data_IF_553770639821
#
_entry.id   IF_553770639821
#
_cell.length_a   1.000
_cell.length_b   1.000
_cell.length_c   1.000
_cell.angle_alpha   90.00
_cell.angle_beta   90.00
_cell.angle_gamma   90.00
#
_symmetry.space_group_name_H-M   'P 1'
#
loop_
_entity.id
_entity.type
_entity.pdbx_description
1 polymer ?
#
# COMPACT_ATOMS: atom_id res chain seq x y z
N UNK A 1 -1.36 -32.83 -24.81
CA UNK A 1 -2.39 -32.64 -23.08
C UNK A 1 -0.84 -33.11 -21.95
N UNK A 2 0.18 -34.11 -22.50
CA UNK A 2 1.22 -34.35 -21.43
C UNK A 2 2.24 -33.39 -20.79
N UNK A 3 2.38 -32.44 -21.93
CA UNK A 3 3.86 -31.41 -21.68
C UNK A 3 2.85 -30.38 -20.40
N UNK A 4 1.56 -29.92 -20.46
CA UNK A 4 1.08 -29.01 -19.46
C UNK A 4 1.17 -29.82 -18.49
N UNK A 5 0.78 -31.02 -18.11
CA UNK A 5 0.87 -31.85 -16.50
C UNK A 5 2.15 -31.27 -16.30
N UNK A 6 3.05 -32.34 -16.92
CA UNK A 6 4.41 -32.21 -16.72
C UNK A 6 5.18 -30.62 -16.23
N UNK A 7 4.66 -29.61 -16.53
CA UNK A 7 5.15 -28.15 -16.15
C UNK A 7 4.08 -27.95 -14.86
N UNK A 8 2.61 -28.65 -14.35
CA UNK A 8 2.13 -28.31 -13.63
C UNK A 8 2.77 -29.73 -12.31
N UNK A 9 3.66 -30.43 -12.90
CA UNK A 9 4.09 -31.07 -12.04
C UNK A 9 5.04 -30.35 -11.63
N UNK A 10 5.92 -30.04 -12.56
CA UNK A 10 7.62 -29.37 -11.92
C UNK A 10 7.05 -28.33 -10.84
N UNK A 11 6.32 -27.21 -11.04
CA UNK A 11 5.72 -26.11 -10.25
C UNK A 11 5.03 -26.65 -8.97
N UNK A 12 4.27 -27.79 -8.64
CA UNK A 12 3.82 -28.50 -7.61
C UNK A 12 5.53 -28.75 -7.21
N UNK A 13 6.12 -29.12 -7.21
CA UNK A 13 7.57 -29.90 -6.80
C UNK A 13 8.04 -28.47 -6.12
N UNK A 14 8.51 -27.45 -7.18
CA UNK A 14 8.92 -26.26 -6.30
C UNK A 14 8.16 -25.29 -5.97
N UNK A 15 6.84 -25.68 -5.27
CA UNK A 15 6.19 -24.32 -4.76
C UNK A 15 6.54 -23.86 -2.98
N UNK A 16 7.39 -24.52 -2.43
CA UNK A 16 8.52 -23.98 -1.47
C UNK A 16 8.98 -23.19 -2.11
N UNK A 17 10.24 -23.42 -2.84
CA UNK A 17 11.22 -22.41 -3.03
C UNK A 17 10.00 -21.09 -4.12
N UNK A 18 8.94 -21.30 -4.82
CA UNK A 18 7.99 -20.26 -5.72
C UNK A 18 7.45 -19.32 -4.58
N UNK A 19 7.36 -20.06 -3.04
CA UNK A 19 6.96 -18.96 -2.32
C UNK A 19 8.00 -18.44 -0.97
N UNK A 20 9.07 -19.83 -1.07
CA UNK A 20 10.16 -19.36 -0.15
C UNK A 20 10.99 -18.35 -0.43
N UNK A 21 11.59 -18.18 -1.49
CA UNK A 21 12.33 -17.30 -2.05
C UNK A 21 11.38 -15.66 -2.10
N UNK A 22 10.25 -15.08 -2.40
CA UNK A 22 9.85 -13.99 -2.00
C UNK A 22 9.46 -13.42 -0.79
N UNK A 23 9.28 -14.39 -0.17
CA UNK A 23 9.68 -14.51 1.86
C UNK A 23 10.75 -14.20 2.22
N UNK A 24 11.63 -14.98 1.64
CA UNK A 24 13.26 -15.01 2.00
C UNK A 24 14.04 -13.71 1.56
N UNK A 25 13.40 -13.25 0.44
CA UNK A 25 14.09 -11.98 -0.18
C UNK A 25 13.39 -10.87 0.83
N UNK A 26 12.28 -10.69 0.62
CA UNK A 26 11.61 -9.91 1.90
C UNK A 26 12.57 -9.87 2.97
N UNK A 27 11.99 -11.35 3.49
CA UNK A 27 13.15 -11.26 5.59
C UNK A 27 14.65 -11.27 5.47
N UNK A 28 15.22 -11.12 3.85
CA UNK A 28 16.58 -11.07 3.58
C UNK A 28 16.60 -9.24 3.90
N UNK A 29 16.04 -8.53 3.19
CA UNK A 29 16.48 -7.42 3.05
C UNK A 29 16.48 -6.55 4.05
N UNK A 30 15.51 -6.53 5.33
CA UNK A 30 16.02 -6.23 6.59
C UNK A 30 17.35 -6.94 7.60
N UNK A 31 17.53 -8.26 7.05
CA UNK A 31 18.62 -8.75 7.70
C UNK A 31 20.04 -8.10 6.96
N UNK A 32 20.17 -7.52 5.47
CA UNK A 32 21.36 -7.54 4.93
C UNK A 32 21.37 -5.75 5.41
N UNK A 33 20.55 -5.19 5.61
CA UNK A 33 21.00 -4.07 6.24
C UNK A 33 20.77 -2.22 5.25
N UNK A 34 20.36 -3.49 4.47
CA UNK A 34 20.58 -2.09 2.73
C UNK A 34 19.60 -1.07 3.38
N UNK A 35 18.74 -0.64 3.84
CA UNK A 35 17.67 0.67 5.01
C UNK A 35 18.53 1.09 5.52
N UNK A 36 19.35 0.10 6.68
CA UNK A 36 19.82 0.63 8.42
C UNK A 36 20.48 1.24 8.39
N UNK A 37 21.77 1.20 7.46
CA UNK A 37 23.00 2.25 7.74
C UNK A 37 22.96 3.45 6.93
N UNK A 38 21.72 4.16 6.21
CA UNK A 38 21.21 5.14 5.75
C UNK A 38 20.92 6.20 6.71
N UNK A 39 20.52 5.61 7.39
CA UNK A 39 19.61 6.61 8.38
C UNK A 39 21.33 7.03 9.36
N UNK A 40 21.57 6.45 10.32
CA UNK A 40 23.30 6.76 10.58
C UNK A 40 24.19 7.50 9.75
N UNK A 41 24.35 7.65 8.42
CA UNK A 41 25.40 7.82 7.50
C UNK A 41 24.10 9.39 7.68
N UNK A 42 23.08 9.52 6.66
CA UNK A 42 22.51 10.80 6.84
C UNK A 42 22.43 11.66 8.00
N UNK A 43 22.25 11.27 9.52
CA UNK A 43 22.61 11.90 10.49
C UNK A 43 24.21 12.26 10.57
N UNK A 44 25.17 11.57 10.31
CA UNK A 44 26.60 11.77 9.89
C UNK A 44 26.78 12.97 9.73
N UNK A 45 25.77 13.09 8.06
CA UNK A 45 26.01 14.05 7.34
C UNK A 45 25.54 15.26 8.11
N UNK A 46 24.70 15.91 9.15
CA UNK A 46 23.58 16.94 9.93
C UNK A 46 22.29 16.78 9.28
N UNK A 47 22.15 15.75 8.95
CA UNK A 47 20.40 15.97 8.40
C UNK A 47 19.31 15.95 9.71
N UNK A 48 18.65 16.35 9.94
CA UNK A 48 17.54 16.63 10.58
C UNK A 48 16.80 15.32 10.47
N UNK A 49 16.24 14.89 11.61
CA UNK A 49 15.22 13.52 11.60
C UNK A 49 13.82 13.79 10.89
N UNK A 50 13.86 15.25 10.93
CA UNK A 50 12.93 16.00 10.40
C UNK A 50 12.78 15.79 8.68
N UNK A 51 13.85 16.37 8.39
CA UNK A 51 14.07 16.62 6.75
C UNK A 51 14.09 14.72 6.31
N UNK A 52 14.76 13.75 7.00
CA UNK A 52 14.95 12.49 6.87
C UNK A 52 13.50 12.14 6.37
N UNK A 53 12.65 12.21 7.54
CA UNK A 53 10.97 11.62 7.42
C UNK A 53 10.58 12.04 6.33
N UNK A 54 10.21 13.32 6.33
CA UNK A 54 10.12 14.24 5.01
C UNK A 54 10.25 13.86 3.81
N UNK A 55 11.78 13.73 3.58
CA UNK A 55 12.80 13.16 2.08
C UNK A 55 11.75 11.48 2.11
N UNK A 56 11.88 10.66 3.39
CA UNK A 56 11.03 9.30 3.29
C UNK A 56 9.83 9.41 2.65
N UNK A 57 8.89 10.57 3.28
CA UNK A 57 7.43 10.04 2.82
C UNK A 57 7.49 10.81 0.89
N UNK A 58 8.40 11.65 0.48
CA UNK A 58 8.13 12.08 -0.53
C UNK A 58 8.52 10.90 -1.48
N UNK A 59 9.92 10.21 -1.07
CA UNK A 59 10.64 9.22 -1.88
C UNK A 59 9.34 8.04 -2.22
N UNK A 60 8.94 7.93 -0.85
CA UNK A 60 7.15 6.57 -1.11
C UNK A 60 6.02 7.38 -1.84
N UNK A 61 5.85 8.40 -1.71
CA UNK A 61 4.92 8.76 -2.68
C UNK A 61 4.93 8.90 -4.12
N UNK A 62 6.16 9.32 -4.15
CA UNK A 62 6.55 9.66 -5.72
C UNK A 62 7.01 7.79 -6.71
N UNK A 63 7.23 6.89 -5.80
CA UNK A 63 7.21 5.80 -6.00
C UNK A 63 5.59 4.85 -6.35
N UNK A 64 4.53 5.54 -5.00
CA UNK A 64 3.38 4.83 -5.37
C UNK A 64 2.57 5.76 -6.76
N UNK A 65 2.96 6.57 -6.98
CA UNK A 65 2.34 7.18 -8.30
C UNK A 65 2.93 6.93 -9.26
N UNK A 66 4.33 6.53 -9.78
CA UNK A 66 5.12 5.57 -10.37
C UNK A 66 4.61 4.34 -11.10
N UNK A 67 4.33 3.65 -9.51
CA UNK A 67 3.53 2.41 -9.48
C UNK A 67 2.13 2.48 -9.98
N UNK A 68 1.63 3.81 -9.69
CA UNK A 68 0.39 3.67 -9.97
C UNK A 68 0.17 4.10 -11.97
N UNK A 69 1.30 4.58 -12.41
CA UNK A 69 1.38 5.06 -13.53
C UNK A 69 1.73 4.02 -14.44
N UNK A 70 2.55 2.91 -14.02
CA UNK A 70 2.71 1.29 -14.80
C UNK A 70 1.43 0.66 -14.34
N UNK A 71 0.78 1.00 -13.50
CA UNK A 71 -0.60 0.12 -13.81
C UNK A 71 -1.87 1.19 -15.06
N UNK A 72 -1.90 2.02 -15.42
CA UNK A 72 -2.11 2.40 -16.81
C UNK A 72 -1.38 2.57 -17.62
N UNK A 73 0.15 1.82 -17.68
CA UNK A 73 0.55 1.44 -18.56
C UNK A 73 0.32 0.30 -19.27
N UNK A 74 -0.24 -1.03 -18.17
CA UNK A 74 -0.48 -2.05 -18.40
C UNK A 74 -1.89 -2.11 -18.92
N UNK A 75 -2.91 -0.91 -18.59
CA UNK A 75 -4.27 -0.98 -18.97
C UNK A 75 -4.23 -0.69 -20.62
N UNK A 76 -3.03 0.39 -20.79
CA UNK A 76 -3.10 0.41 -22.10
C UNK A 76 -2.97 -0.51 -23.25
N UNK A 77 -1.59 -1.28 -22.53
CA UNK A 77 -1.38 -2.52 -23.03
C UNK A 77 -2.02 -3.29 -23.92
N UNK A 78 -2.97 -3.52 -22.49
CA UNK A 78 -3.98 -4.57 -22.23
C UNK A 78 -4.80 -4.09 -23.25
N UNK A 79 -5.25 -2.92 -23.67
CA UNK A 79 -6.65 -2.72 -24.91
C UNK A 79 -5.88 -2.34 -25.97
N UNK A 80 -4.35 -2.53 -26.22
CA UNK A 80 -3.84 -2.63 -27.34
C UNK A 80 -3.50 -4.33 -27.92
N UNK A 81 -3.94 -5.05 -26.82
CA UNK A 81 -3.35 -6.69 -27.14
C UNK A 81 -4.52 -7.55 -27.41
N UNK A 82 -5.71 -6.61 -26.61
CA UNK A 82 -7.11 -7.06 -27.01
C UNK A 82 -7.15 -8.25 -25.63
N UNK A 83 -6.42 -8.01 -24.74
CA UNK A 83 -6.37 -8.65 -22.89
C UNK A 83 -5.16 -9.45 -23.02
N UNK A 84 -4.89 -9.81 -21.64
CA UNK A 84 -4.20 -10.73 -21.69
C UNK A 84 -4.25 -12.16 -21.59
N UNK A 85 -3.58 -13.24 -22.63
CA UNK A 85 -3.79 -14.34 -22.86
C UNK A 85 -5.26 -14.82 -23.59
N UNK A 86 -6.46 -14.94 -22.70
CA UNK A 86 -7.62 -14.96 -22.95
C UNK A 86 -8.32 -14.21 -22.92
N UNK A 87 -8.45 -12.81 -23.46
CA UNK A 87 -9.12 -11.73 -23.53
C UNK A 87 -9.24 -11.45 -21.86
N UNK A 88 -8.52 -11.85 -21.04
CA UNK A 88 -8.61 -11.34 -19.60
C UNK A 88 -8.35 -10.15 -19.50
N UNK A 89 -9.97 -9.09 -18.56
CA UNK A 89 -9.39 -7.96 -18.81
C UNK A 89 -9.46 -8.03 -16.50
N UNK A 90 -7.79 -7.55 -16.69
CA UNK A 90 -7.20 -7.91 -15.13
C UNK A 90 -7.29 -6.04 -14.95
N UNK A 91 -6.98 -4.82 -15.37
CA UNK A 91 -6.23 -3.78 -15.40
C UNK A 91 -7.43 -3.36 -16.02
N UNK A 92 -8.11 -3.38 -16.90
CA UNK A 92 -9.17 -2.52 -17.64
C UNK A 92 -10.58 -3.37 -17.14
N UNK A 93 -10.77 -2.50 -16.10
CA UNK A 93 -12.27 -2.87 -15.61
C UNK A 93 -13.64 -1.95 -15.35
N UNK A 94 -14.32 -2.22 -16.41
CA UNK A 94 -15.24 -0.98 -16.61
C UNK A 94 -15.99 -0.20 -15.60
N UNK A 95 -16.10 -0.88 -14.20
CA UNK A 95 -16.34 -0.16 -12.84
C UNK A 95 -15.34 1.16 -12.64
N UNK A 96 -14.08 1.27 -13.20
CA UNK A 96 -13.04 2.17 -12.91
C UNK A 96 -13.45 3.03 -13.55
N UNK A 97 -14.24 2.78 -14.57
CA UNK A 97 -14.70 4.35 -15.60
C UNK A 97 -13.92 4.31 -17.17
N UNK A 98 -14.50 4.13 -18.22
CA UNK A 98 -13.42 4.19 -19.58
C UNK A 98 -13.65 5.51 -20.05
N UNK A 99 -12.09 6.20 -20.17
CA UNK A 99 -12.22 7.42 -21.30
C UNK A 99 -11.20 8.50 -20.65
N UNK A 100 -11.03 8.71 -19.15
CA UNK A 100 -9.92 9.50 -18.70
C UNK A 100 -8.38 9.18 -18.02
N UNK A 101 -7.52 8.86 -18.58
CA UNK A 101 -6.10 8.09 -18.73
C UNK A 101 -5.43 8.64 -17.30
N UNK A 102 -5.83 10.13 -16.76
CA UNK A 102 -5.51 11.00 -15.41
C UNK A 102 -6.31 10.56 -14.34
N UNK A 103 -7.33 10.26 -14.72
CA UNK A 103 -8.82 9.95 -13.69
C UNK A 103 -8.41 8.45 -13.34
N UNK A 104 -7.96 7.36 -14.39
CA UNK A 104 -7.58 6.53 -14.13
C UNK A 104 -6.16 6.04 -13.29
N UNK A 105 -5.05 7.01 -13.47
CA UNK A 105 -4.11 7.17 -12.67
C UNK A 105 -4.20 7.49 -11.72
N UNK A 106 -5.36 8.51 -10.80
CA UNK A 106 -5.32 8.65 -9.93
C UNK A 106 -5.93 7.82 -8.40
N UNK A 107 -7.07 6.81 -9.87
CA UNK A 107 -7.71 5.98 -9.02
C UNK A 107 -6.78 4.88 -8.96
N UNK A 108 -5.70 4.22 -9.38
CA UNK A 108 -4.77 3.75 -8.84
C UNK A 108 -4.20 4.10 -8.14
N UNK A 109 -3.22 5.48 -7.88
CA UNK A 109 -2.71 5.98 -7.24
C UNK A 109 -2.89 5.93 -5.69
N UNK A 110 -4.26 6.19 -5.69
CA UNK A 110 -5.17 6.55 -4.48
C UNK A 110 -4.57 5.80 -3.15
N UNK A 111 -5.07 4.36 -3.87
CA UNK A 111 -4.69 3.10 -3.05
C UNK A 111 -3.69 3.24 -2.14
N UNK A 112 -2.44 2.87 -3.22
CA UNK A 112 -1.26 3.15 -2.90
C UNK A 112 -0.67 3.86 -2.11
N UNK A 113 -0.86 5.01 -2.49
CA UNK A 113 -0.51 6.61 -1.58
C UNK A 113 -0.72 5.90 -0.16
N UNK A 114 -2.04 5.70 0.26
CA UNK A 114 -2.74 5.37 1.33
C UNK A 114 -1.82 4.23 2.52
N UNK A 115 -1.74 3.24 1.60
CA UNK A 115 -0.77 2.19 1.82
C UNK A 115 0.39 2.62 2.25
N UNK A 116 1.06 3.24 1.46
CA UNK A 116 2.30 4.04 1.45
C UNK A 116 2.24 5.02 2.84
N UNK A 117 1.36 5.51 3.22
CA UNK A 117 1.61 6.36 4.64
C UNK A 117 1.32 5.67 5.44
N UNK A 118 0.51 4.89 5.80
CA UNK A 118 0.51 3.92 6.62
C UNK A 118 1.78 2.96 6.90
N UNK A 119 3.04 2.84 5.83
CA UNK A 119 4.29 2.48 6.41
C UNK A 119 5.28 3.45 6.86
N UNK A 120 5.26 4.42 6.35
CA UNK A 120 5.84 6.14 6.86
C UNK A 120 5.35 6.15 8.26
N UNK A 121 4.29 5.92 8.59
CA UNK A 121 3.76 6.15 10.05
C UNK A 121 3.99 5.02 10.98
N UNK A 122 4.50 3.91 10.19
CA UNK A 122 5.02 2.44 10.88
C UNK A 122 6.53 2.82 11.40
N UNK A 123 7.09 3.40 10.12
CA UNK A 123 8.37 3.64 10.03
C UNK A 123 9.34 4.78 11.48
N UNK A 124 7.53 6.02 11.75
CA UNK A 124 7.80 6.89 12.27
C UNK A 124 7.42 6.49 13.97
N UNK A 125 6.59 5.23 14.21
CA UNK A 125 6.07 4.83 15.54
C UNK A 125 7.36 4.49 15.87
N UNK A 126 8.11 3.14 15.16
CA UNK A 126 9.17 2.68 15.29
C UNK A 126 10.62 3.36 15.59
N UNK A 127 10.42 4.62 15.42
CA UNK A 127 11.60 5.30 15.40
C UNK A 127 11.20 5.85 16.99
N UNK A 128 10.01 5.98 17.19
CA UNK A 128 10.24 6.46 18.31
C UNK A 128 10.03 5.49 19.69
N UNK A 129 9.15 4.73 19.40
CA UNK A 129 9.17 3.65 20.87
C UNK A 129 9.18 2.50 20.21
N UNK A 130 10.20 2.11 19.26
CA UNK A 130 10.95 1.02 18.77
C UNK A 130 9.75 -0.09 18.40
N UNK A 131 9.95 -1.58 18.66
CA UNK A 131 8.91 -2.85 18.95
C UNK A 131 7.64 -2.34 19.61
N UNK A 132 8.05 -1.75 20.87
CA UNK A 132 6.42 -1.84 21.89
C UNK A 132 5.63 -0.89 20.79
N UNK A 133 5.84 -0.24 20.12
CA UNK A 133 5.28 1.13 19.33
C UNK A 133 4.39 0.53 18.46
N UNK A 134 5.16 -0.70 17.63
CA UNK A 134 4.54 -1.29 16.28
C UNK A 134 3.39 -2.17 17.26
N UNK A 135 3.87 -2.99 17.76
CA UNK A 135 3.05 -3.67 18.93
C UNK A 135 1.31 -3.25 19.48
N UNK A 136 1.53 -1.91 19.70
CA UNK A 136 0.68 -1.72 20.29
C UNK A 136 -0.15 -0.54 19.10
N UNK A 137 0.62 0.34 17.72
CA UNK A 137 -0.24 0.15 16.56
C UNK A 137 -1.09 -1.14 16.64
N UNK A 138 -0.51 -2.58 15.97
CA UNK A 138 -0.92 -3.30 15.14
C UNK A 138 -1.75 -3.67 16.51
N UNK A 139 -2.37 -4.13 18.02
CA UNK A 139 -3.29 -4.69 18.49
C UNK A 139 -4.01 -3.55 18.35
N UNK A 140 -3.79 -2.27 18.74
CA UNK A 140 -4.64 -1.07 18.59
C UNK A 140 -5.56 -1.12 17.69
N UNK A 141 -5.12 -1.11 16.39
CA UNK A 141 -5.68 -0.86 15.19
C UNK A 141 -6.90 -1.97 15.00
N UNK A 142 -5.89 -3.36 15.37
CA UNK A 142 -6.96 -4.43 15.54
C UNK A 142 -8.17 -4.78 16.07
N UNK A 143 -7.99 -4.05 16.99
CA UNK A 143 -9.06 -4.27 18.73
C UNK A 143 -10.03 -2.85 18.09
N UNK A 144 -9.56 -1.72 17.87
CA UNK A 144 -10.38 -1.00 17.30
C UNK A 144 -10.98 -1.21 15.80
N UNK A 145 -10.74 -1.56 14.91
CA UNK A 145 -11.67 -2.37 13.85
C UNK A 145 -12.23 -3.78 14.36
N UNK A 146 -11.76 -4.28 15.09
CA UNK A 146 -13.07 -5.28 15.79
C UNK A 146 -14.18 -4.54 16.29
N UNK A 147 -13.72 -3.32 17.50
CA UNK A 147 -14.98 -2.70 18.11
C UNK A 147 -15.79 -2.13 17.02
N UNK A 148 -15.29 -1.14 16.16
CA UNK A 148 -16.64 -0.73 14.67
C UNK A 148 -17.04 -1.95 14.17
N UNK A 149 -16.54 -3.05 13.88
CA UNK A 149 -17.43 -4.18 13.31
C UNK A 149 -17.87 -4.59 14.25
N UNK A 150 -18.17 -5.13 15.30
CA UNK A 150 -19.08 -5.31 16.18
C UNK A 150 -20.35 -4.24 16.35
N UNK A 151 -19.94 -2.69 17.03
CA UNK A 151 -20.80 -1.75 16.95
C UNK A 151 -21.79 -1.90 15.72
N UNK A 152 -20.93 -1.97 14.62
CA UNK A 152 -21.89 -2.13 13.16
C UNK A 152 -22.55 -2.98 12.84
N UNK A 153 -22.42 -4.46 13.32
CA UNK A 153 -23.11 -5.70 13.74
C UNK A 153 -24.77 -5.35 15.25
N UNK A 154 -23.97 -4.75 15.35
CA UNK A 154 -25.22 -4.23 16.85
C UNK A 154 -26.45 -3.28 16.12
N UNK A 155 -25.74 -2.01 15.75
CA UNK A 155 -26.52 -1.27 15.40
C UNK A 155 -26.79 -1.23 13.69
N UNK A 156 -26.70 -2.48 13.38
CA UNK A 156 -27.62 -2.26 11.80
C UNK A 156 -26.85 -1.48 10.56
N UNK A 157 -25.51 -1.11 11.15
CA UNK A 157 -24.74 -0.27 9.72
C UNK A 157 -24.51 -0.74 8.37
N UNK A 158 -24.19 -1.87 8.45
CA UNK A 158 -24.00 -2.48 7.21
C UNK A 158 -24.50 -2.24 6.14
N UNK A 159 -25.74 -2.26 6.10
CA UNK A 159 -26.67 -1.77 4.91
C UNK A 159 -26.38 -0.54 4.08
N UNK A 160 -26.25 0.51 5.62
CA UNK A 160 -26.22 2.10 4.99
C UNK A 160 -24.74 2.31 4.56
N UNK A 161 -23.90 1.55 5.31
CA UNK A 161 -22.60 1.65 4.55
C UNK A 161 -22.43 1.31 2.93
N UNK A 162 -22.81 -0.10 3.12
CA UNK A 162 -22.76 -0.70 1.68
C UNK A 162 -23.83 0.41 0.86
N UNK A 163 -24.53 0.86 0.81
CA UNK A 163 -25.65 1.75 0.42
C UNK A 163 -24.82 2.80 0.14
N UNK A 164 -24.03 3.34 0.95
CA UNK A 164 -23.55 5.06 0.79
C UNK A 164 -22.12 4.36 0.21
N UNK A 165 -21.31 3.34 0.07
CA UNK A 165 -20.34 2.72 -0.66
C UNK A 165 -20.55 2.57 -2.08
N UNK A 166 -21.51 2.18 -2.30
CA UNK A 166 -22.48 1.67 -4.14
C UNK A 166 -22.98 2.95 -4.44
N UNK A 167 -23.00 3.98 -3.99
CA UNK A 167 -23.34 5.44 -4.56
C UNK A 167 -23.00 6.40 -4.59
N UNK A 168 -21.17 5.68 -4.33
CA UNK A 168 -19.81 6.95 -4.56
C UNK A 168 -19.22 6.52 -6.23
N UNK A 169 -19.41 7.81 -6.85
CA UNK A 169 -18.38 7.22 -8.20
C UNK A 169 -17.21 6.72 -7.89
N UNK A 170 -16.69 6.08 -8.77
CA UNK A 170 -15.42 5.17 -8.43
C UNK A 170 -14.32 6.42 -8.39
N UNK A 171 -14.16 7.72 -8.70
CA UNK A 171 -13.10 7.81 -8.55
C UNK A 171 -12.83 8.71 -7.32
N UNK A 172 -14.17 8.80 -6.72
CA UNK A 172 -14.56 9.53 -5.10
C UNK A 172 -14.25 8.86 -4.07
N UNK A 173 -14.38 7.27 -4.81
CA UNK A 173 -14.11 5.99 -3.49
C UNK A 173 -12.46 5.78 -3.31
N UNK A 174 -12.13 5.34 -4.61
CA UNK A 174 -10.50 5.39 -4.68
C UNK A 174 -9.53 6.29 -4.31
N UNK A 175 -9.88 7.10 -5.59
CA UNK A 175 -8.57 8.50 -5.03
C UNK A 175 -8.93 9.72 -4.02
N UNK A 176 -10.17 10.48 -3.70
CA UNK A 176 -10.32 11.01 -2.55
C UNK A 176 -10.42 10.42 -1.10
N UNK A 177 -10.89 9.57 -1.01
CA UNK A 177 -11.40 8.78 0.41
C UNK A 177 -9.61 8.01 0.74
N UNK A 178 -8.88 7.48 0.32
CA UNK A 178 -7.36 7.17 0.57
C UNK A 178 -6.49 7.97 0.59
N UNK A 179 -6.50 9.30 -0.45
CA UNK A 179 -5.71 10.65 -0.23
C UNK A 179 -5.68 11.34 0.52
N UNK A 180 -7.48 11.33 1.51
CA UNK A 180 -7.40 12.26 2.41
C UNK A 180 -7.06 11.27 3.79
N UNK A 181 -7.39 10.04 4.06
CA UNK A 181 -6.90 8.92 4.90
C UNK A 181 -5.05 9.17 5.21
N UNK A 182 -4.43 8.95 3.84
CA UNK A 182 -2.67 9.34 3.78
C UNK A 182 -2.91 10.65 4.06
N UNK A 183 -3.06 11.71 4.00
CA UNK A 183 -3.26 13.29 4.19
C UNK A 183 -3.11 12.54 6.25
N UNK A 184 -4.22 12.36 6.53
CA UNK A 184 -4.62 12.18 8.25
C UNK A 184 -2.99 11.36 8.59
N UNK A 185 -2.77 10.57 7.85
CA UNK A 185 -1.63 9.71 8.36
C UNK A 185 -0.62 10.73 8.41
N UNK A 186 -0.38 11.14 7.40
CA UNK A 186 1.34 12.17 6.99
C UNK A 186 0.78 13.15 7.99
N UNK A 187 0.13 13.75 7.76
CA UNK A 187 -0.19 14.73 9.48
C UNK A 187 -0.24 13.99 10.63
N UNK A 188 -0.32 13.59 11.18
CA UNK A 188 -0.45 12.31 12.80
C UNK A 188 0.73 11.96 12.69
N UNK A 189 1.95 11.79 11.94
CA UNK A 189 3.28 11.53 11.12
C UNK A 189 4.30 12.63 11.78
N UNK A 190 3.67 13.73 11.15
CA UNK A 190 4.32 14.89 11.11
C UNK A 190 4.29 15.52 12.90
N UNK A 191 2.86 15.26 13.42
CA UNK A 191 2.36 15.32 14.92
C UNK A 191 3.27 14.65 16.31
N UNK A 192 3.52 13.44 15.50
CA UNK A 192 4.21 12.64 16.42
C UNK A 192 5.91 12.90 16.28
N UNK A 193 6.62 13.77 15.21
CA UNK A 193 7.77 14.05 15.12
C UNK A 193 7.48 15.58 15.87
N UNK A 194 6.74 16.28 15.52
CA UNK A 194 7.03 17.66 15.88
C UNK A 194 7.58 17.62 17.53
N UNK A 195 6.80 16.73 18.24
CA UNK A 195 6.18 16.61 19.55
C UNK A 195 7.92 15.94 20.04
N UNK A 196 8.62 14.99 19.37
CA UNK A 196 10.10 14.38 20.05
C UNK A 196 10.98 15.92 19.74
N UNK A 197 11.14 16.32 20.79
CA UNK A 197 12.68 17.47 21.25
C UNK A 197 13.43 16.62 21.18
N UNK A 198 14.62 17.49 20.65
CA UNK A 198 15.96 17.22 20.47
C UNK A 198 16.77 16.12 21.10
#
# INVERSE_FOLDING_TARGET
MSRVLDVVRIQLVHWPALLGYPLLALAAMPLLGWGTEVFPFTLGLGVTRRAFAAATALVVLGQALLLGLGLVAFDIVERLTGGWGREARIFGLDVLGHGNPLALWLVYSGPLVAVSAIGVLAGVVFQRWRHTGIYLAIFGSVALLAAVGVLGKTQNWWPSIGSFLGGQPSLTLFTAYPLMFALALGGAGWLVLRRATA
#
